data_IF_410405654126
#
_entry.id   IF_410405654126
#
_cell.length_a   1.000
_cell.length_b   1.000
_cell.length_c   1.000
_cell.angle_alpha   90.00
_cell.angle_beta   90.00
_cell.angle_gamma   90.00
#
_symmetry.space_group_name_H-M   'P 1'
#
loop_
_entity.id
_entity.type
_entity.pdbx_description
1 polymer ?
#
# COMPACT_ATOMS: atom_id res chain seq x y z
N UNK A 1 20.44 -14.53 12.36
CA UNK A 1 21.26 -14.18 11.07
C UNK A 1 19.56 -12.98 11.11
N UNK A 2 19.72 -12.16 10.72
CA UNK A 2 19.15 -11.08 10.19
C UNK A 2 18.98 -11.18 8.53
N UNK A 3 17.76 -11.41 8.11
CA UNK A 3 17.47 -11.99 6.58
C UNK A 3 17.78 -10.28 6.30
N UNK A 4 18.75 -10.09 5.19
CA UNK A 4 18.65 -8.45 4.66
C UNK A 4 18.64 -9.07 3.27
N UNK A 5 17.67 -8.20 2.79
CA UNK A 5 16.98 -8.25 1.04
C UNK A 5 17.78 -7.09 0.44
N UNK A 6 18.05 -7.75 -1.07
CA UNK A 6 18.52 -6.66 -1.76
C UNK A 6 17.67 -6.29 -2.60
N UNK A 7 17.67 -4.74 -2.11
CA UNK A 7 15.98 -4.32 -3.52
C UNK A 7 16.04 -4.84 -4.63
N UNK A 8 17.48 -4.97 -5.48
CA UNK A 8 17.47 -5.28 -7.01
C UNK A 8 17.16 -6.51 -7.27
N UNK A 9 16.49 -7.29 -6.30
CA UNK A 9 16.13 -8.74 -6.43
C UNK A 9 14.36 -8.19 -6.76
N UNK A 10 14.19 -7.65 -6.61
CA UNK A 10 12.59 -7.27 -6.69
C UNK A 10 12.52 -5.87 -7.43
N UNK A 11 13.14 -6.07 -8.44
CA UNK A 11 13.16 -4.92 -9.76
C UNK A 11 11.92 -5.98 -10.47
N UNK A 12 11.15 -5.14 -11.15
CA UNK A 12 9.92 -5.95 -12.46
C UNK A 12 9.99 -5.64 -13.64
N UNK A 13 10.86 -5.92 -14.61
CA UNK A 13 11.45 -5.41 -16.23
C UNK A 13 9.57 -5.86 -16.57
N UNK A 14 8.93 -6.70 -16.53
CA UNK A 14 8.03 -7.25 -17.21
C UNK A 14 7.19 -8.08 -16.24
N UNK A 15 6.24 -8.71 -16.84
CA UNK A 15 5.43 -10.04 -16.31
C UNK A 15 6.02 -11.12 -15.71
N UNK A 16 6.63 -11.08 -16.55
CA UNK A 16 7.83 -12.62 -16.17
C UNK A 16 8.47 -12.54 -14.94
N UNK A 17 8.90 -11.20 -14.37
CA UNK A 17 9.26 -11.20 -12.94
C UNK A 17 8.48 -11.61 -11.76
N UNK A 18 6.82 -11.37 -12.34
CA UNK A 18 5.70 -11.50 -11.42
C UNK A 18 6.09 -12.80 -9.98
N UNK A 19 6.38 -13.79 -10.91
CA UNK A 19 6.17 -14.58 -9.32
C UNK A 19 7.30 -14.86 -8.53
N UNK A 20 8.80 -14.49 -9.07
CA UNK A 20 9.90 -14.24 -8.44
C UNK A 20 9.19 -13.19 -7.64
N UNK A 21 9.18 -11.74 -7.81
CA UNK A 21 9.35 -10.62 -6.99
C UNK A 21 7.86 -10.84 -5.83
N UNK A 22 6.86 -11.59 -6.37
CA UNK A 22 5.87 -11.87 -5.21
C UNK A 22 6.12 -12.68 -3.96
N UNK A 23 7.01 -13.51 -4.45
CA UNK A 23 7.60 -14.73 -3.29
C UNK A 23 8.54 -14.31 -2.66
N UNK A 24 9.46 -13.16 -3.06
CA UNK A 24 10.63 -12.58 -1.84
C UNK A 24 9.24 -11.10 -0.98
N UNK A 25 8.34 -10.55 -1.83
CA UNK A 25 7.53 -9.96 -1.07
C UNK A 25 7.07 -10.89 -0.02
N UNK A 26 6.73 -11.74 -0.02
CA UNK A 26 5.70 -12.70 0.90
C UNK A 26 6.97 -12.77 2.35
N UNK A 27 8.25 -12.98 1.86
CA UNK A 27 9.11 -12.69 2.52
C UNK A 27 9.23 -12.00 3.79
N UNK A 28 9.52 -10.97 3.30
CA UNK A 28 9.45 -9.28 3.47
C UNK A 28 8.49 -9.29 4.40
N UNK A 29 7.27 -9.11 4.04
CA UNK A 29 5.76 -9.01 4.46
C UNK A 29 6.19 -9.86 5.83
N UNK A 30 6.36 -11.29 5.84
CA UNK A 30 6.44 -12.08 7.10
C UNK A 30 7.78 -11.64 7.85
N UNK A 31 8.85 -11.05 7.61
CA UNK A 31 9.51 -10.27 8.50
C UNK A 31 9.17 -9.12 9.27
N UNK A 32 7.80 -8.37 8.46
CA UNK A 32 7.67 -7.23 8.95
C UNK A 32 6.71 -7.35 10.19
N UNK A 33 5.87 -8.42 9.76
CA UNK A 33 4.84 -9.26 10.87
C UNK A 33 5.75 -9.54 11.82
N UNK A 34 7.12 -10.40 12.11
CA UNK A 34 7.53 -10.76 13.04
C UNK A 34 8.37 -9.26 13.80
N UNK A 35 8.77 -8.24 13.17
CA UNK A 35 9.08 -7.03 13.52
C UNK A 35 7.69 -6.72 14.74
N UNK A 36 6.53 -6.05 13.41
CA UNK A 36 6.06 -6.00 14.39
C UNK A 36 5.01 -6.27 15.42
N UNK A 37 5.34 -8.16 15.75
CA UNK A 37 4.89 -8.73 17.30
C UNK A 37 6.40 -8.47 18.07
N UNK A 38 7.39 -8.55 17.75
CA UNK A 38 8.69 -8.22 18.79
C UNK A 38 8.61 -6.64 19.04
N UNK A 39 7.25 -5.91 18.95
CA UNK A 39 7.31 -4.61 19.38
C UNK A 39 6.37 -4.53 20.52
N UNK A 40 5.68 -5.36 21.13
CA UNK A 40 4.65 -5.33 21.30
C UNK A 40 3.74 -5.24 20.74
N UNK A 41 3.42 -4.93 19.95
CA UNK A 41 2.01 -4.79 19.02
C UNK A 41 0.82 -5.90 19.55
N UNK A 42 -0.21 -5.64 20.06
CA UNK A 42 -0.93 -6.49 19.81
C UNK A 42 -1.42 -7.95 18.54
N UNK A 43 -1.43 -9.20 18.71
CA UNK A 43 -1.20 -10.08 17.65
C UNK A 43 -2.10 -9.65 17.16
N UNK A 44 -3.48 -9.67 17.01
CA UNK A 44 -4.82 -9.03 16.22
C UNK A 44 -4.79 -8.00 15.43
N UNK A 45 -3.94 -6.76 15.95
CA UNK A 45 -3.18 -5.56 15.63
C UNK A 45 -1.89 -5.84 14.30
N UNK A 46 -1.36 -6.56 14.70
CA UNK A 46 -0.16 -6.90 13.59
C UNK A 46 -0.69 -7.80 12.66
N UNK A 47 -1.32 -8.57 12.62
CA UNK A 47 -2.34 -9.47 11.41
C UNK A 47 -2.71 -8.81 11.01
N UNK A 48 -3.42 -7.63 11.53
CA UNK A 48 -4.20 -6.58 10.18
C UNK A 48 -3.34 -5.88 9.81
N UNK A 49 -1.92 -5.19 10.19
CA UNK A 49 -1.50 -4.05 9.36
C UNK A 49 -0.66 -5.12 8.81
N UNK A 50 -0.27 -6.38 8.45
CA UNK A 50 0.48 -7.44 7.86
C UNK A 50 -0.60 -7.53 6.76
N UNK A 51 -1.76 -7.75 6.71
CA UNK A 51 -2.56 -8.00 5.59
C UNK A 51 -2.51 -6.94 4.83
N UNK A 52 -3.17 -5.88 5.48
CA UNK A 52 -3.18 -4.35 4.73
C UNK A 52 -1.87 -4.41 3.92
N UNK A 53 -0.79 -4.32 4.76
CA UNK A 53 0.32 -4.33 3.69
C UNK A 53 0.76 -5.51 2.60
N UNK A 54 0.13 -6.81 2.69
CA UNK A 54 0.34 -7.64 1.98
C UNK A 54 -0.79 -6.85 0.49
N UNK A 55 -2.11 -6.35 0.84
CA UNK A 55 -3.08 -6.30 -0.09
C UNK A 55 -2.23 -5.10 -0.89
N UNK A 56 -1.83 -3.69 -0.30
CA UNK A 56 -0.88 -3.15 -0.99
C UNK A 56 0.36 -3.54 -1.64
N UNK A 57 1.18 -4.27 -1.68
CA UNK A 57 2.04 -4.85 -1.84
C UNK A 57 1.90 -5.64 -3.11
N UNK A 58 1.09 -6.28 -2.55
CA UNK A 58 1.47 -7.78 -3.57
C UNK A 58 0.19 -7.49 -4.44
N UNK A 59 -1.01 -7.27 -4.45
CA UNK A 59 -2.07 -6.98 -5.49
C UNK A 59 -1.99 -5.73 -5.99
N UNK A 60 -1.70 -4.54 -5.44
CA UNK A 60 -1.72 -3.46 -6.54
C UNK A 60 -0.33 -2.91 -6.64
N UNK A 61 1.11 -3.15 -6.01
CA UNK A 61 2.04 -2.48 -6.50
C UNK A 61 2.72 -3.82 -7.32
N UNK A 62 2.77 -5.03 -7.05
CA UNK A 62 3.41 -6.10 -7.83
C UNK A 62 2.90 -6.37 -8.83
N UNK A 63 1.39 -7.05 -8.43
CA UNK A 63 0.62 -7.45 -9.90
C UNK A 63 0.01 -6.26 -10.53
N UNK A 64 -0.21 -5.71 -10.24
CA UNK A 64 -1.08 -4.55 -10.98
C UNK A 64 -0.47 -3.14 -11.86
N UNK A 65 0.72 -3.21 -10.89
CA UNK A 65 1.58 -1.54 -11.32
C UNK A 65 2.91 -2.01 -11.90
N UNK A 66 3.67 -2.95 -10.90
CA UNK A 66 4.82 -3.95 -11.76
C UNK A 66 5.73 -3.27 -10.86
N UNK A 67 5.70 -2.47 -9.56
CA UNK A 67 6.52 -1.41 -8.96
C UNK A 67 7.29 -2.26 -7.62
N UNK A 68 8.45 -2.08 -7.17
CA UNK A 68 9.07 -2.72 -6.25
C UNK A 68 8.59 -2.18 -5.02
N UNK A 69 8.28 -3.07 -4.26
CA UNK A 69 7.87 -2.19 -2.49
C UNK A 69 8.30 -1.42 -1.92
N UNK A 70 10.08 -1.36 -2.49
CA UNK A 70 11.18 0.02 -1.85
C UNK A 70 10.58 1.48 -2.50
N UNK A 71 9.41 0.97 -4.01
CA UNK A 71 9.54 2.41 -4.70
C UNK A 71 8.63 3.12 -4.51
N UNK A 72 7.99 2.60 -3.03
CA UNK A 72 6.61 3.32 -2.73
C UNK A 72 6.85 4.94 -2.39
N UNK A 73 5.89 5.76 -3.32
CA UNK A 73 5.46 7.38 -3.44
C UNK A 73 3.70 7.34 -2.43
N UNK A 74 3.94 8.88 -2.34
CA UNK A 74 2.71 9.14 -2.04
C UNK A 74 1.83 9.31 -2.68
N UNK A 75 2.05 9.91 -3.97
CA UNK A 75 1.52 8.84 -5.26
C UNK A 75 0.88 7.63 -5.81
N UNK A 76 1.85 6.87 -5.39
CA UNK A 76 1.03 5.96 -5.32
C UNK A 76 0.20 5.26 -4.11
N UNK A 77 0.36 5.61 -2.89
CA UNK A 77 -0.23 5.48 -1.63
C UNK A 77 -2.09 5.65 -2.21
N UNK A 78 -1.82 7.37 -2.94
CA UNK A 78 -3.44 8.06 -3.52
C UNK A 78 -3.81 7.33 -4.01
N UNK A 79 -3.55 6.31 -5.46
CA UNK A 79 -3.58 5.76 -6.70
C UNK A 79 -4.66 4.60 -6.23
N UNK A 80 -3.81 3.98 -5.24
CA UNK A 80 -4.21 2.64 -4.56
C UNK A 80 -5.92 2.79 -3.64
N UNK A 81 -5.97 3.86 -2.53
CA UNK A 81 -6.80 4.63 -1.55
C UNK A 81 -7.99 4.98 -2.41
N UNK A 82 -7.82 6.16 -3.36
CA UNK A 82 -8.73 7.06 -3.68
C UNK A 82 -8.89 6.88 -4.94
N UNK A 83 -8.39 5.52 -5.87
CA UNK A 83 -8.88 4.70 -6.93
C UNK A 83 -9.08 3.45 -6.76
N UNK A 84 -7.97 2.47 -7.10
CA UNK A 84 -7.50 1.70 -7.18
C UNK A 84 -8.96 0.84 -5.96
N UNK A 85 -8.25 0.92 -4.46
CA UNK A 85 -9.08 -0.02 -3.82
C UNK A 85 -11.03 0.10 -3.89
N UNK A 86 -11.21 1.54 -4.50
CA UNK A 86 -12.77 2.06 -4.56
C UNK A 86 -13.60 1.04 -5.47
N UNK A 87 -12.61 1.14 -6.51
CA UNK A 87 -12.94 -0.14 -7.98
C UNK A 87 -12.96 -1.56 -7.84
N UNK A 88 -11.63 -1.85 -6.57
CA UNK A 88 -11.58 -3.34 -6.67
C UNK A 88 -12.25 -3.90 -5.23
N UNK A 89 -13.09 -2.94 -4.65
CA UNK A 89 -13.87 -3.25 -3.47
C UNK A 89 -15.63 -3.39 -4.00
N UNK A 90 -16.27 -4.26 -2.97
CA UNK A 90 -17.42 -4.22 -3.41
C UNK A 90 -18.51 -3.11 -2.73
N UNK A 91 -17.76 -3.20 -1.17
CA UNK A 91 -18.65 -2.02 -0.14
C UNK A 91 -17.10 -1.07 0.10
N UNK A 92 -16.64 -0.21 -0.57
CA UNK A 92 -15.90 0.54 -0.11
C UNK A 92 -16.24 1.57 0.94
N UNK A 93 -15.48 1.48 1.89
CA UNK A 93 -16.04 2.14 3.09
C UNK A 93 -14.37 3.17 3.87
N UNK A 94 -14.64 3.96 4.38
CA UNK A 94 -13.94 4.80 5.40
C UNK A 94 -12.87 3.74 6.17
N UNK A 95 -13.72 3.26 6.99
CA UNK A 95 -13.17 2.72 8.08
C UNK A 95 -12.60 1.39 7.74
N UNK A 96 -12.55 0.51 7.11
CA UNK A 96 -11.37 -0.30 6.06
C UNK A 96 -10.36 0.57 5.53
N UNK A 97 -10.95 1.54 4.60
CA UNK A 97 -9.53 1.84 3.66
C UNK A 97 -8.43 2.54 4.76
N UNK A 98 -8.90 3.16 6.06
CA UNK A 98 -8.19 3.67 6.93
C UNK A 98 -7.54 2.51 7.72
N UNK A 99 -8.00 2.14 7.88
CA UNK A 99 -7.35 0.45 8.36
C UNK A 99 -6.10 -0.03 7.44
N UNK A 100 -6.50 0.09 6.08
CA UNK A 100 -5.28 -0.46 5.06
C UNK A 100 -4.39 0.92 5.39
N UNK A 101 -4.78 1.66 5.12
CA UNK A 101 -3.89 3.22 5.60
C UNK A 101 -2.66 2.95 6.24
N UNK A 102 -3.46 2.61 7.44
CA UNK A 102 -2.69 2.26 8.62
C UNK A 102 -1.53 1.38 8.77
N UNK A 103 -2.06 0.08 8.08
CA UNK A 103 -1.02 -1.05 7.47
C UNK A 103 -0.16 -0.60 7.37
N UNK A 104 -0.30 0.14 5.95
CA UNK A 104 0.32 0.68 4.91
C UNK A 104 1.76 1.59 5.23
N UNK A 105 1.19 2.56 6.32
CA UNK A 105 1.87 3.58 7.23
C UNK A 105 3.34 2.67 8.12
N UNK A 106 2.54 2.07 8.87
CA UNK A 106 3.68 1.37 9.51
C UNK A 106 4.59 0.25 8.75
N UNK A 107 4.32 -0.35 7.49
CA UNK A 107 5.15 -0.77 6.87
C UNK A 107 5.99 0.10 6.08
N UNK A 108 6.02 1.04 5.59
CA UNK A 108 6.90 2.08 5.10
C UNK A 108 7.99 2.72 6.20
N UNK A 109 7.31 2.84 7.45
CA UNK A 109 8.15 2.65 8.61
C UNK A 109 9.46 1.99 8.28
N UNK A 110 8.87 0.68 9.29
CA UNK A 110 9.95 -0.75 8.83
C UNK A 110 10.34 -0.50 7.57
N UNK A 111 10.38 -0.33 6.49
CA UNK A 111 11.18 0.02 5.16
C UNK A 111 12.46 0.95 5.78
N UNK A 112 12.06 1.79 6.48
CA UNK A 112 12.82 2.92 6.78
C UNK A 112 13.93 2.85 7.27
N UNK A 113 13.44 1.91 8.73
CA UNK A 113 14.37 1.55 10.03
C UNK A 113 14.95 0.43 9.47
N UNK A 114 14.70 -0.24 8.38
CA UNK A 114 15.88 -1.06 7.93
C UNK A 114 16.57 -0.96 6.81
N UNK A 115 16.79 0.36 6.58
CA UNK A 115 17.43 1.20 5.55
C UNK A 115 17.02 0.74 4.02
N UNK A 116 16.14 0.12 3.85
CA UNK A 116 15.51 0.03 2.26
C UNK A 116 14.41 0.92 1.84
N UNK A 117 14.35 2.10 2.35
CA UNK A 117 13.63 2.89 1.74
C UNK A 117 14.69 4.60 2.49
N UNK A 118 14.78 5.68 1.89
CA UNK A 118 15.32 6.77 2.37
C UNK A 118 14.53 7.35 3.44
N UNK A 119 15.11 7.58 4.72
CA UNK A 119 13.93 8.44 5.93
C UNK A 119 13.71 9.81 5.60
N UNK A 120 13.79 10.43 4.69
CA UNK A 120 13.71 11.84 4.39
C UNK A 120 12.05 11.18 3.34
N UNK A 121 11.72 10.11 2.92
CA UNK A 121 10.75 10.40 2.51
C UNK A 121 9.14 9.65 3.32
N UNK A 122 9.75 9.57 4.27
CA UNK A 122 8.54 9.06 5.30
C UNK A 122 7.51 9.57 5.90
N UNK A 123 8.09 11.23 5.72
CA UNK A 123 6.76 12.12 6.55
C UNK A 123 6.18 12.81 5.49
N UNK A 124 6.49 12.33 3.89
CA UNK A 124 5.22 12.56 3.05
C UNK A 124 4.11 11.29 2.90
N UNK A 125 5.08 10.48 3.01
CA UNK A 125 3.96 9.24 2.79
C UNK A 125 3.25 9.26 4.20
N UNK A 126 3.28 9.45 5.35
CA UNK A 126 2.76 9.15 6.65
C UNK A 126 1.64 10.43 6.40
N UNK A 127 1.89 11.38 5.92
CA UNK A 127 0.68 12.30 5.69
C UNK A 127 -0.38 11.88 4.66
N UNK A 128 -0.02 11.26 3.76
CA UNK A 128 -0.72 10.41 2.45
C UNK A 128 -1.73 9.62 3.03
N UNK A 129 -1.13 8.20 4.01
CA UNK A 129 -1.98 7.58 4.86
C UNK A 129 -2.70 8.23 5.91
N UNK A 130 -2.67 9.33 6.54
CA UNK A 130 -3.04 9.87 7.14
C UNK A 130 -4.72 10.82 6.44
N UNK A 131 -4.67 10.96 4.99
CA UNK A 131 -5.86 11.70 4.39
C UNK A 131 -6.56 11.26 3.71
N UNK A 132 -7.28 10.59 5.19
CA UNK A 132 -8.54 9.64 5.02
C UNK A 132 -9.95 10.88 4.65
N UNK A 133 -9.73 11.99 4.79
CA UNK A 133 -10.97 12.71 4.66
C UNK A 133 -10.68 13.04 2.68
N UNK A 134 -10.07 13.14 2.34
CA UNK A 134 -9.59 12.93 0.76
C UNK A 134 -10.42 11.63 0.21
N UNK A 135 -9.80 10.83 0.61
CA UNK A 135 -10.24 9.35 0.63
C UNK A 135 -11.76 8.92 0.71
N UNK A 136 -12.11 9.49 1.96
CA UNK A 136 -13.85 9.36 2.14
C UNK A 136 -14.87 10.24 0.95
N UNK A 137 -14.28 11.14 0.50
CA UNK A 137 -14.73 12.39 -0.27
C UNK A 137 -15.04 11.37 -1.29
N UNK A 138 -13.81 10.86 -2.14
CA UNK A 138 -13.62 9.95 -3.43
C UNK A 138 -14.60 8.64 -3.36
N UNK A 139 -14.86 8.51 -2.02
CA UNK A 139 -15.54 7.11 -1.93
C UNK A 139 -17.02 7.83 -2.53
N UNK A 140 -17.54 8.77 -1.81
CA UNK A 140 -18.87 9.41 -1.60
C UNK A 140 -19.30 9.70 -3.08
N UNK A 141 -18.60 10.36 -3.76
CA UNK A 141 -18.79 10.81 -4.65
C UNK A 141 -18.63 9.37 -6.00
N UNK A 142 -17.67 8.29 -5.71
CA UNK A 142 -18.07 7.55 -6.50
C UNK A 142 -19.58 6.91 -6.63
N UNK A 143 -20.08 7.13 -5.25
CA UNK A 143 -21.48 6.21 -5.16
C UNK A 143 -22.54 7.36 -5.52
N UNK A 144 -22.12 8.80 -5.98
CA UNK A 144 -23.35 9.50 -6.60
C UNK A 144 -23.04 10.20 -8.28
N UNK A 145 -21.96 8.98 -8.69
CA UNK A 145 -21.30 8.83 -10.30
C UNK A 145 -23.01 9.00 -10.88
N UNK A 146 -23.20 10.06 -11.80
CA UNK A 146 -24.08 9.63 -13.29
C UNK A 146 -23.74 8.51 -13.79
N UNK A 147 -24.73 7.82 -14.77
CA UNK A 147 -24.30 6.90 -15.43
C UNK A 147 -23.28 6.85 -16.52
N UNK A 148 -22.44 8.02 -16.69
CA UNK A 148 -21.18 8.09 -17.96
C UNK A 148 -20.16 8.61 -16.99
N UNK A 149 -20.22 9.09 -16.10
CA UNK A 149 -19.40 9.69 -14.82
C UNK A 149 -17.81 8.96 -14.48
N UNK A 150 -18.04 7.85 -15.45
CA UNK A 150 -16.70 7.08 -14.33
C UNK A 150 -15.04 7.77 -14.67
N UNK A 151 -15.14 8.09 -16.00
CA UNK A 151 -13.99 8.44 -16.90
C UNK A 151 -13.33 9.96 -15.79
N UNK A 152 -14.62 11.22 -15.75
CA UNK A 152 -14.04 12.02 -15.25
C UNK A 152 -13.82 11.62 -13.54
N UNK A 153 -14.87 10.88 -13.10
CA UNK A 153 -14.44 10.81 -11.65
C UNK A 153 -13.41 10.14 -11.61
N UNK A 154 -12.37 9.08 -12.53
CA UNK A 154 -11.17 8.89 -12.27
C UNK A 154 -10.15 9.79 -12.43
N UNK A 155 -10.50 10.91 -13.48
CA UNK A 155 -9.61 11.79 -13.64
C UNK A 155 -9.40 13.24 -12.66
N UNK A 156 -10.50 13.21 -11.90
CA UNK A 156 -10.37 13.79 -11.08
C UNK A 156 -9.68 13.47 -9.65
N UNK A 157 -8.90 12.16 -9.92
CA UNK A 157 -7.94 12.21 -8.43
C UNK A 157 -6.74 12.75 -9.00
N UNK A 158 -6.65 13.65 -7.58
CA UNK A 158 -4.91 14.30 -7.79
C UNK A 158 -3.94 13.44 -7.37
N UNK A 159 -3.05 13.79 -8.49
CA UNK A 159 -1.53 12.78 -7.60
C UNK A 159 -1.77 11.54 -8.29
N UNK A 160 -2.26 11.21 -9.66
CA UNK A 160 -1.97 10.16 -10.20
C UNK A 160 -0.73 9.70 -10.21
#
# INVERSE_FOLDING_TARGET
>A
MTTTFNPQDFMLRDYLDFARVDGLCRELLLMFYHDLVASDLLENLATQYASSADYFVRDFLVDNRLVSPFAVTPELIRQFAATWYILNTVEPNLTEIAGHLAGIGAFCRYLCDNGYMPPETLPAILTECANTEYVGSRIDSFWNLPKDGYLDWEAECTLK
#
